data_IF_914494547787
#
_entry.id   IF_914494547787
#
_cell.length_a   1.000
_cell.length_b   1.000
_cell.length_c   1.000
_cell.angle_alpha   90.00
_cell.angle_beta   90.00
_cell.angle_gamma   90.00
#
_symmetry.space_group_name_H-M   'P 1'
#
loop_
_entity.id
_entity.type
_entity.pdbx_description
1 polymer ?
#
# COMPACT_ATOMS: atom_id res chain seq x y z
N UNK A 1 7.28 -8.55 -11.16
CA UNK A 1 6.72 -7.58 -12.75
C UNK A 1 6.47 -6.96 -13.01
N UNK A 2 5.60 -6.35 -12.67
CA UNK A 2 4.69 -4.92 -13.49
C UNK A 2 5.20 -4.35 -12.39
N UNK A 3 5.92 -3.76 -11.07
CA UNK A 3 6.46 -2.75 -10.51
C UNK A 3 7.99 -2.21 -11.04
N UNK A 4 8.36 -3.44 -11.67
CA UNK A 4 9.84 -3.45 -12.39
C UNK A 4 9.52 -3.34 -13.74
N UNK A 5 8.45 -3.54 -14.09
CA UNK A 5 8.37 -3.18 -15.73
C UNK A 5 8.51 -1.50 -15.83
N UNK A 6 7.33 -0.73 -14.79
CA UNK A 6 7.05 0.52 -14.69
C UNK A 6 8.41 1.71 -14.12
N UNK A 7 9.58 0.82 -12.81
CA UNK A 7 10.70 0.78 -12.91
C UNK A 7 11.56 1.12 -14.25
N UNK A 8 11.53 -0.02 -15.13
CA UNK A 8 12.69 0.20 -16.03
C UNK A 8 11.91 1.34 -17.24
N UNK A 9 10.60 1.15 -18.00
CA UNK A 9 10.06 2.60 -18.65
C UNK A 9 10.16 4.27 -17.72
N UNK A 10 10.23 4.13 -16.80
CA UNK A 10 10.68 5.65 -16.24
C UNK A 10 12.30 6.06 -16.03
N UNK A 11 13.11 4.91 -15.59
CA UNK A 11 14.35 4.87 -15.39
C UNK A 11 15.61 4.57 -16.35
N UNK A 12 15.30 3.35 -16.99
CA UNK A 12 15.41 2.78 -17.76
C UNK A 12 16.08 1.52 -17.33
N UNK A 13 16.05 1.20 -15.83
CA UNK A 13 16.59 0.27 -15.04
C UNK A 13 15.49 0.29 -13.93
N UNK A 14 15.79 -0.90 -12.76
CA UNK A 14 15.24 -1.02 -11.71
C UNK A 14 16.32 0.06 -10.95
N UNK A 15 17.30 -0.29 -11.09
CA UNK A 15 18.47 0.29 -10.18
C UNK A 15 18.45 1.67 -10.17
N UNK A 16 18.29 2.05 -11.35
CA UNK A 16 18.31 3.95 -12.27
C UNK A 16 16.70 4.10 -10.88
N UNK A 17 15.42 3.08 -11.16
CA UNK A 17 14.37 4.18 -10.29
C UNK A 17 14.34 3.94 -8.69
N UNK A 18 14.95 2.72 -8.58
CA UNK A 18 15.85 2.82 -6.87
C UNK A 18 16.44 4.02 -6.41
N UNK A 19 16.98 4.28 -7.00
CA UNK A 19 17.72 5.72 -6.97
C UNK A 19 17.13 6.98 -6.76
N UNK A 20 15.96 7.05 -7.91
CA UNK A 20 15.05 7.98 -7.92
C UNK A 20 13.85 8.14 -6.36
N UNK A 21 13.52 6.53 -6.20
CA UNK A 21 12.51 6.54 -5.00
C UNK A 21 13.45 6.51 -3.76
N UNK A 22 14.86 6.87 -3.79
CA UNK A 22 15.68 7.14 -2.26
C UNK A 22 15.84 8.68 -2.09
N UNK A 23 15.84 9.07 -3.61
CA UNK A 23 15.51 10.76 -3.93
C UNK A 23 14.77 11.34 -3.47
N UNK A 24 13.56 10.75 -3.69
CA UNK A 24 12.38 10.92 -3.20
C UNK A 24 11.76 11.17 -1.47
N UNK A 25 12.17 9.84 -1.29
CA UNK A 25 12.59 9.96 0.37
C UNK A 25 13.36 11.01 0.99
N UNK A 26 14.21 11.18 0.66
CA UNK A 26 15.38 12.36 1.28
C UNK A 26 14.25 13.73 0.88
N UNK A 27 14.18 14.08 -0.57
CA UNK A 27 13.06 15.15 -0.29
C UNK A 27 11.32 15.38 0.59
N UNK A 28 11.17 13.83 0.80
CA UNK A 28 9.79 13.54 1.69
C UNK A 28 10.32 14.39 3.04
N UNK A 29 11.65 14.12 3.66
CA UNK A 29 12.10 14.40 4.69
C UNK A 29 12.07 12.32 5.49
N UNK A 30 12.01 11.73 5.12
CA UNK A 30 12.17 10.31 4.82
C UNK A 30 13.29 9.93 5.45
N UNK A 31 13.91 10.32 6.60
CA UNK A 31 15.43 10.05 7.16
C UNK A 31 15.47 8.54 7.57
N UNK A 32 14.55 7.60 7.55
CA UNK A 32 14.93 6.12 8.13
C UNK A 32 14.18 5.28 7.24
N UNK A 33 14.82 5.81 5.99
CA UNK A 33 14.08 5.12 4.90
C UNK A 33 15.40 4.72 3.64
N UNK A 34 15.29 3.30 3.14
CA UNK A 34 15.98 3.07 2.31
C UNK A 34 15.35 2.23 1.10
N UNK A 35 14.96 2.30 0.28
CA UNK A 35 14.76 1.27 -1.08
C UNK A 35 15.80 0.80 -1.55
N UNK A 36 15.99 -0.66 -1.08
CA UNK A 36 17.00 -1.36 -2.38
C UNK A 36 16.15 -2.09 -3.79
N UNK A 37 14.99 -1.92 -4.17
CA UNK A 37 14.14 -2.47 -5.03
C UNK A 37 12.91 -1.42 -4.92
N UNK A 38 12.36 -2.14 -6.36
CA UNK A 38 11.14 -1.41 -6.86
C UNK A 38 9.70 -2.34 -6.59
N UNK A 39 10.19 -3.16 -5.85
CA UNK A 39 9.04 -4.73 -5.63
C UNK A 39 8.86 -4.83 -4.34
N UNK A 40 9.54 -4.25 -3.50
CA UNK A 40 9.48 -4.58 -2.09
C UNK A 40 10.22 -6.15 -1.49
N UNK A 41 10.34 -6.64 -1.98
CA UNK A 41 11.12 -8.25 -2.10
C UNK A 41 12.38 -7.65 -0.60
N UNK A 42 12.63 -9.24 0.14
CA UNK A 42 12.98 -8.68 0.83
C UNK A 42 14.91 -8.65 0.17
N UNK A 43 15.64 -7.52 1.26
CA UNK A 43 16.50 -6.98 1.14
C UNK A 43 16.94 -6.38 2.61
N UNK A 44 18.01 -6.84 2.90
CA UNK A 44 18.71 -5.90 4.10
C UNK A 44 18.68 -4.67 4.29
N UNK A 45 18.99 -3.89 3.44
CA UNK A 45 18.71 -2.34 2.97
C UNK A 45 17.61 -2.20 2.77
N UNK A 46 16.55 -3.03 2.33
CA UNK A 46 15.31 -2.53 2.16
C UNK A 46 14.53 -2.32 3.29
N UNK A 47 14.96 -0.80 4.29
CA UNK A 47 13.67 -0.77 5.35
C UNK A 47 13.25 0.89 5.27
N UNK A 48 12.18 0.83 6.10
CA UNK A 48 11.26 2.18 6.38
C UNK A 48 10.59 2.14 8.41
N UNK A 49 9.77 3.16 8.12
CA UNK A 49 9.25 3.21 9.68
C UNK A 49 8.12 4.07 9.17
N UNK A 50 6.82 3.82 10.19
CA UNK A 50 5.79 4.36 10.56
C UNK A 50 5.93 5.46 10.16
N UNK A 51 6.44 6.04 10.91
CA UNK A 51 6.65 7.87 10.53
C UNK A 51 6.74 8.26 8.99
N UNK A 52 7.81 7.73 8.42
CA UNK A 52 8.20 7.82 7.43
C UNK A 52 7.34 7.18 5.86
N UNK A 53 6.54 6.00 6.52
CA UNK A 53 5.39 5.63 5.20
C UNK A 53 4.07 6.12 5.77
N UNK A 54 4.24 7.21 6.70
CA UNK A 54 2.87 7.90 6.75
C UNK A 54 3.30 9.09 6.33
N UNK A 55 4.27 9.89 6.32
CA UNK A 55 4.88 10.99 5.32
C UNK A 55 4.35 10.34 3.78
N UNK A 56 5.04 9.69 3.07
CA UNK A 56 4.86 8.80 1.98
C UNK A 56 3.59 8.46 1.96
N UNK A 57 2.42 8.04 2.48
CA UNK A 57 0.93 8.02 1.97
C UNK A 57 0.37 9.51 1.99
N UNK A 58 0.77 10.40 2.73
CA UNK A 58 0.07 11.80 2.77
C UNK A 58 0.30 12.22 1.84
N UNK A 59 1.79 12.42 1.15
CA UNK A 59 2.09 12.67 -0.27
C UNK A 59 1.72 12.53 -1.20
N UNK A 60 1.82 11.36 -0.99
CA UNK A 60 1.04 9.89 -2.42
C UNK A 60 -0.54 10.16 -2.70
N UNK A 61 -1.43 10.55 -1.71
CA UNK A 61 -2.58 10.56 -1.63
C UNK A 61 -2.81 12.08 -2.52
N UNK A 62 -2.43 12.93 -2.11
CA UNK A 62 -2.70 14.31 -3.10
C UNK A 62 -2.56 14.44 -4.56
N UNK A 63 -1.93 12.98 -4.92
CA UNK A 63 -2.00 12.78 -6.51
C UNK A 63 -3.43 11.95 -6.90
N UNK A 64 -4.32 12.39 -7.60
CA UNK A 64 -5.74 12.28 -7.95
C UNK A 64 -5.81 10.99 -8.47
N UNK A 65 -4.81 10.54 -9.24
CA UNK A 65 -4.16 9.37 -9.71
C UNK A 65 -4.21 8.45 -9.27
N UNK A 66 -2.75 8.31 -8.32
CA UNK A 66 -2.89 7.54 -7.23
C UNK A 66 -3.67 7.02 -6.10
N UNK A 67 -4.46 8.22 -5.69
CA UNK A 67 -6.15 8.37 -4.78
C UNK A 67 -6.47 7.53 -5.41
N UNK A 68 -7.18 7.61 -6.70
CA UNK A 68 -7.99 6.58 -7.08
C UNK A 68 -7.71 5.23 -7.43
N UNK A 69 -6.41 5.08 -7.84
CA UNK A 69 -6.21 3.56 -8.00
C UNK A 69 -6.10 3.17 -6.09
N UNK A 70 -5.42 3.61 -5.40
CA UNK A 70 -5.53 3.40 -3.87
C UNK A 70 -6.87 2.72 -3.24
N UNK A 71 -7.45 3.38 -4.03
CA UNK A 71 -8.87 3.46 -2.99
C UNK A 71 -9.90 2.65 -3.89
N UNK A 72 -9.42 1.62 -5.12
CA UNK A 72 -10.36 1.08 -6.07
C UNK A 72 -10.36 -0.45 -5.56
N UNK A 73 -11.40 -0.66 -5.34
CA UNK A 73 -11.91 -2.01 -4.98
C UNK A 73 -11.43 -3.66 -5.90
N UNK A 74 -11.88 -2.87 -7.26
CA UNK A 74 -11.72 -3.77 -8.45
C UNK A 74 -11.71 -3.10 -9.20
N UNK A 75 -10.77 -3.96 -10.39
CA UNK A 75 -10.09 -3.24 -11.55
C UNK A 75 -10.07 -4.19 -12.86
N UNK A 76 -10.79 -4.15 -13.73
CA UNK A 76 -10.62 -4.76 -14.59
C UNK A 76 -9.62 -4.18 -16.13
N UNK A 77 -8.57 -5.02 -16.27
CA UNK A 77 -8.29 -4.26 -17.42
C UNK A 77 -8.36 -4.47 -18.93
N UNK A 78 -7.92 -3.73 -19.98
CA UNK A 78 -8.81 -3.85 -21.33
C UNK A 78 -8.42 -5.46 -21.47
N UNK A 79 -9.31 -5.32 -22.80
CA UNK A 79 -9.16 -6.47 -23.32
C UNK A 79 -8.24 -6.68 -24.16
N UNK A 80 -7.35 -7.93 -24.65
CA UNK A 80 -6.01 -8.08 -25.05
C UNK A 80 -6.31 -9.55 -25.88
N UNK A 81 -5.85 -9.79 -27.19
CA UNK A 81 -6.17 -11.32 -27.66
C UNK A 81 -5.70 -12.41 -26.65
N UNK A 82 -4.92 -11.94 -25.55
CA UNK A 82 -4.80 -13.67 -24.85
C UNK A 82 -5.75 -13.37 -23.77
N UNK A 83 -6.25 -12.35 -23.52
CA UNK A 83 -7.52 -11.77 -22.22
C UNK A 83 -8.53 -11.35 -23.16
N UNK A 84 -9.71 -11.63 -23.93
CA UNK A 84 -10.65 -10.66 -24.54
C UNK A 84 -11.98 -10.01 -23.57
N UNK A 85 -11.89 -11.00 -22.29
CA UNK A 85 -12.63 -10.47 -21.15
C UNK A 85 -11.95 -9.22 -20.57
N UNK A 86 -10.36 -9.05 -20.64
CA UNK A 86 -9.66 -8.62 -19.65
C UNK A 86 -9.20 -9.56 -18.53
N UNK A 87 -7.96 -8.83 -17.20
CA UNK A 87 -8.20 -9.47 -16.24
C UNK A 87 -8.37 -8.76 -15.16
N UNK A 88 -9.29 -9.27 -14.02
CA UNK A 88 -9.96 -8.77 -13.37
C UNK A 88 -8.72 -9.05 -12.10
N UNK A 89 -8.93 -7.86 -11.07
CA UNK A 89 -7.45 -7.57 -10.17
C UNK A 89 -8.87 -7.49 -8.99
N UNK A 90 -8.87 -7.80 -7.96
CA UNK A 90 -9.07 -7.09 -6.19
C UNK A 90 -8.30 -6.93 -5.36
N UNK A 91 -8.52 -5.63 -4.77
CA UNK A 91 -7.62 -5.39 -3.70
C UNK A 91 -7.76 -6.39 -2.61
N UNK A 92 -6.21 -6.57 -2.06
CA UNK A 92 -6.23 -7.62 -1.30
C UNK A 92 -7.27 -7.36 0.05
N UNK A 93 -6.66 -6.09 0.36
CA UNK A 93 -7.47 -5.66 1.68
C UNK A 93 -8.90 -5.69 1.72
N UNK A 94 -10.22 -5.29 0.34
CA UNK A 94 -10.86 -5.21 0.48
C UNK A 94 -11.35 -6.74 0.19
N UNK A 95 -10.39 -8.28 -0.12
CA UNK A 95 -10.88 -9.09 -0.22
C UNK A 95 -10.86 -9.94 1.36
N UNK A 96 -10.22 -9.12 2.27
CA UNK A 96 -9.88 -9.63 3.32
C UNK A 96 -10.70 -8.93 4.52
N UNK A 97 -11.20 -7.61 3.85
CA UNK A 97 -11.95 -7.01 4.80
C UNK A 97 -13.43 -7.09 4.38
N UNK A 98 -14.30 -7.90 5.19
CA UNK A 98 -15.38 -8.19 4.65
C UNK A 98 -16.51 -7.00 4.54
N UNK A 99 -16.55 -6.12 5.88
CA UNK A 99 -17.21 -5.09 5.55
C UNK A 99 -16.40 -3.70 5.79
N UNK A 100 -16.36 -2.69 5.11
CA UNK A 100 -14.98 -1.55 4.99
C UNK A 100 -15.97 -0.49 6.01
N UNK A 101 -16.90 -0.45 6.67
CA UNK A 101 -17.50 0.39 7.54
C UNK A 101 -16.97 0.54 8.95
N UNK A 102 -16.88 1.65 9.39
CA UNK A 102 -16.03 2.16 10.88
C UNK A 102 -17.09 2.94 11.35
N UNK A 103 -17.28 3.09 12.71
CA UNK A 103 -17.52 3.98 13.28
C UNK A 103 -17.99 5.19 13.01
N UNK A 104 -18.96 5.61 12.48
CA UNK A 104 -19.38 6.69 11.20
C UNK A 104 -18.53 7.14 10.37
N UNK A 105 -17.97 6.09 9.55
CA UNK A 105 -17.31 6.04 8.61
C UNK A 105 -17.08 5.14 7.60
N UNK A 106 -15.89 4.69 6.87
CA UNK A 106 -15.35 3.83 6.06
C UNK A 106 -13.45 3.74 5.87
N UNK A 107 -13.20 2.56 5.47
CA UNK A 107 -12.34 2.20 5.02
C UNK A 107 -12.20 2.64 3.55
N UNK A 108 -11.48 3.73 2.71
CA UNK A 108 -11.67 4.20 1.66
C UNK A 108 -10.28 2.89 0.77
N UNK A 109 -9.45 2.97 1.34
CA UNK A 109 -7.99 1.92 0.15
C UNK A 109 -6.97 1.49 1.39
N UNK A 110 -6.23 0.96 0.61
CA UNK A 110 -4.63 0.52 1.23
C UNK A 110 -4.01 -0.45 0.74
N UNK A 111 -3.16 -0.29 1.13
CA UNK A 111 -1.86 -1.36 0.70
C UNK A 111 -1.19 -2.21 1.66
N UNK A 112 -1.86 -3.13 1.46
CA UNK A 112 -1.22 -4.15 2.17
C UNK A 112 0.60 -5.25 1.78
N UNK A 113 1.18 -5.31 2.88
CA UNK A 113 2.74 -6.03 2.53
C UNK A 113 2.83 -7.22 3.26
N UNK A 114 3.95 -7.96 2.86
CA UNK A 114 4.14 -9.27 3.44
C UNK A 114 5.25 -9.73 3.09
N UNK A 115 6.04 -9.60 4.26
CA UNK A 115 7.45 -10.77 3.76
C UNK A 115 7.38 -11.40 5.16
N UNK A 116 8.56 -12.68 5.62
CA UNK A 116 8.66 -12.89 6.48
C UNK A 116 9.05 -12.29 7.72
N UNK A 117 10.07 -11.44 7.19
CA UNK A 117 10.88 -10.34 8.18
C UNK A 117 10.06 -9.41 8.84
N UNK A 118 8.99 -9.10 7.62
CA UNK A 118 8.30 -8.02 7.70
C UNK A 118 6.84 -7.90 8.52
N UNK A 119 6.60 -9.34 8.89
CA UNK A 119 5.19 -9.62 9.19
C UNK A 119 4.31 -8.66 8.44
N UNK A 120 3.00 -8.89 9.12
CA UNK A 120 1.73 -8.57 7.93
C UNK A 120 1.68 -6.74 8.32
N UNK A 121 1.71 -6.07 6.86
CA UNK A 121 1.96 -4.89 7.07
C UNK A 121 0.45 -4.42 6.32
N UNK A 122 0.08 -2.95 6.69
CA UNK A 122 -0.53 -2.43 6.11
C UNK A 122 -0.94 -0.53 6.24
N UNK A 123 -0.76 0.13 5.25
CA UNK A 123 -0.96 1.25 5.08
C UNK A 123 -2.72 1.60 4.72
N UNK A 124 -3.21 2.73 5.22
CA UNK A 124 -5.05 2.17 5.04
C UNK A 124 -5.13 3.86 4.79
N UNK A 125 -6.13 4.24 4.44
CA UNK A 125 -7.10 5.70 4.22
C UNK A 125 -8.21 5.25 4.56
N UNK A 126 -8.59 5.90 5.86
CA UNK A 126 -10.54 5.97 6.34
C UNK A 126 -11.08 7.30 5.66
N UNK A 127 -12.12 7.77 5.91
CA UNK A 127 -13.35 8.65 6.17
C UNK A 127 -13.96 8.67 7.36
N UNK A 128 -14.10 9.30 8.24
CA UNK A 128 -14.84 9.63 9.06
C UNK A 128 -14.70 11.00 9.06
N UNK A 129 -16.53 10.77 9.85
CA UNK A 129 -17.16 12.05 9.84
C UNK A 129 -17.06 13.54 8.81
N UNK A 130 -16.27 13.15 8.16
CA UNK A 130 -16.09 14.31 6.83
C UNK A 130 -14.35 14.87 6.87
N UNK A 131 -13.90 14.04 7.53
CA UNK A 131 -12.17 13.68 7.72
C UNK A 131 -11.65 12.73 7.39
N UNK A 132 -9.99 13.08 6.81
CA UNK A 132 -9.40 11.66 6.54
C UNK A 132 -8.54 11.36 7.34
N UNK A 133 -8.51 9.97 7.71
CA UNK A 133 -7.31 9.44 8.32
C UNK A 133 -6.03 8.55 7.74
N UNK A 134 -5.25 8.78 8.13
CA UNK A 134 -4.34 7.48 7.87
C UNK A 134 -3.63 6.43 9.31
N UNK A 135 -3.74 5.38 8.71
CA UNK A 135 -3.01 4.48 9.79
C UNK A 135 -1.93 3.46 8.86
N UNK A 136 -1.40 3.26 8.97
CA UNK A 136 0.10 2.54 9.40
C UNK A 136 0.49 1.56 10.54
N UNK A 137 0.27 0.08 10.06
CA UNK A 137 0.26 -1.06 10.81
C UNK A 137 1.45 -1.95 10.61
N UNK A 138 2.14 -2.23 11.18
CA UNK A 138 3.44 -3.25 10.68
C UNK A 138 4.28 -4.40 11.57
N UNK A 139 4.63 -5.13 11.10
CA UNK A 139 5.10 -6.35 12.28
C UNK A 139 4.23 -6.89 12.55
N UNK A 140 2.68 -7.26 12.36
CA UNK A 140 1.90 -8.28 12.87
C UNK A 140 1.97 -9.39 12.75
N UNK A 141 1.68 -10.30 13.48
CA UNK A 141 1.94 -11.80 13.49
C UNK A 141 1.52 -12.37 12.59
N UNK A 142 1.21 -13.35 11.51
CA UNK A 142 0.75 -14.37 10.44
C UNK A 142 0.33 -14.76 11.77
N UNK A 143 -1.05 -15.42 11.72
CA UNK A 143 -2.02 -16.30 12.05
C UNK A 143 -2.68 -16.87 11.07
N UNK A 144 -2.71 -18.29 10.92
CA UNK A 144 -3.54 -18.89 10.21
C UNK A 144 -5.25 -19.36 10.67
N UNK A 145 -5.60 -19.14 9.49
CA UNK A 145 -7.28 -19.43 9.84
C UNK A 145 -7.93 -18.33 10.41
N UNK A 146 -7.50 -17.02 10.57
CA UNK A 146 -7.73 -15.46 10.65
C UNK A 146 -7.87 -14.41 9.73
N UNK A 147 -8.60 -13.51 10.00
CA UNK A 147 -8.25 -12.34 9.36
C UNK A 147 -7.07 -11.67 9.50
N UNK A 148 -6.00 -11.14 8.75
CA UNK A 148 -4.67 -10.64 8.55
C UNK A 148 -4.82 -9.72 10.11
N UNK A 149 -3.98 -9.90 10.99
CA UNK A 149 -3.92 -8.75 12.07
C UNK A 149 -3.69 -7.49 12.01
N UNK A 150 -3.03 -7.10 10.95
CA UNK A 150 -2.88 -5.61 10.60
C UNK A 150 -3.94 -5.20 9.55
N UNK A 151 -4.95 -5.55 9.03
CA UNK A 151 -6.53 -5.56 8.80
C UNK A 151 -7.50 -4.86 10.10
N UNK A 152 -7.53 -6.36 10.69
CA UNK A 152 -8.02 -5.96 11.90
C UNK A 152 -7.77 -5.37 12.68
N UNK A 153 -6.47 -4.63 13.51
CA UNK A 153 -6.14 -3.65 13.91
C UNK A 153 -5.99 -2.27 13.53
N UNK A 154 -6.41 -2.51 12.27
CA UNK A 154 -6.46 -1.40 11.32
C UNK A 154 -8.58 -0.70 12.09
N UNK A 155 -9.52 -1.65 11.87
CA UNK A 155 -10.61 -1.75 12.33
C UNK A 155 -10.77 -1.43 13.23
N UNK A 156 -10.00 -2.03 14.64
CA UNK A 156 -10.43 -1.91 15.86
C UNK A 156 -9.90 -0.51 16.14
N UNK A 157 -8.40 0.31 15.48
CA UNK A 157 -8.36 1.98 15.73
C UNK A 157 -9.02 2.83 15.37
N UNK A 158 -9.68 2.55 13.79
CA UNK A 158 -10.79 3.45 13.24
C UNK A 158 -12.22 3.53 13.91
N UNK A 159 -12.41 2.95 14.50
CA UNK A 159 -13.41 2.54 15.17
C UNK A 159 -13.32 2.79 17.11
N UNK A 160 -12.37 3.27 17.37
CA UNK A 160 -11.84 3.53 18.52
C UNK A 160 -11.82 5.05 18.81
N UNK A 161 -11.28 5.92 17.81
CA UNK A 161 -11.76 7.18 17.69
C UNK A 161 -12.65 7.76 16.94
#
# INVERSE_FOLDING_TARGET
>A
ECSVGLADQVAGSEQKFTALMNQKARQLGMKHTHFANATGLQNREHYSTVQDLAKLLCYALQNRTFRKIFTTHVFTSMSTRQHPDGVTFQSTLFRKLKNPSVAGGKILGGKTGFTNEAGLCLASLAEKKGKEYIFITVGAKVKYGTEPCSIRDACKVYNAF
#
